data_IF_042987521370
#
_entry.id   IF_042987521370
#
_cell.length_a   1.000
_cell.length_b   1.000
_cell.length_c   1.000
_cell.angle_alpha   90.00
_cell.angle_beta   90.00
_cell.angle_gamma   90.00
#
_symmetry.space_group_name_H-M   'P 1'
#
loop_
_entity.id
_entity.type
_entity.pdbx_description
1 polymer ?
#
# COMPACT_ATOMS: atom_id res chain seq x y z
N UNK A 1 -3.70 5.71 -13.33
CA UNK A 1 -4.20 4.81 -13.30
C UNK A 1 -3.79 4.31 -11.81
N UNK A 2 -2.62 4.15 -10.82
CA UNK A 2 -2.97 4.13 -9.60
C UNK A 2 -4.15 4.08 -8.62
N UNK A 3 -4.03 5.41 -8.72
CA UNK A 3 -5.32 5.88 -8.06
C UNK A 3 -6.70 6.15 -8.24
N UNK A 4 -6.85 5.62 -9.93
CA UNK A 4 -7.87 4.71 -10.70
C UNK A 4 -7.83 3.49 -10.09
N UNK A 5 -6.94 2.97 -10.27
CA UNK A 5 -7.19 1.10 -9.64
C UNK A 5 -7.43 0.61 -7.99
N UNK A 6 -7.28 1.98 -7.09
CA UNK A 6 -7.59 1.98 -5.66
C UNK A 6 -8.95 1.50 -5.44
N UNK A 7 -10.33 1.11 -5.30
CA UNK A 7 -11.07 0.72 -4.63
C UNK A 7 -11.34 1.78 -3.24
N UNK A 8 -12.18 3.00 -3.75
CA UNK A 8 -12.61 4.10 -2.50
C UNK A 8 -13.03 2.68 -1.66
N UNK A 9 -13.17 2.86 -0.24
CA UNK A 9 -13.83 2.22 0.75
C UNK A 9 -15.37 2.45 0.80
N UNK A 10 -15.96 3.36 -0.22
CA UNK A 10 -17.52 3.63 -0.19
C UNK A 10 -18.58 2.54 -1.28
N UNK A 11 -19.24 1.97 -0.33
CA UNK A 11 -20.20 1.15 -1.34
C UNK A 11 -20.83 1.34 -2.33
N UNK A 12 -20.57 2.27 -3.30
CA UNK A 12 -20.76 2.31 -4.40
C UNK A 12 -20.33 1.60 -5.66
N UNK A 13 -21.25 1.20 -6.41
CA UNK A 13 -20.70 0.30 -7.91
C UNK A 13 -19.70 1.00 -8.30
N UNK A 14 -18.50 0.25 -7.54
CA UNK A 14 -17.03 0.40 -8.96
C UNK A 14 -17.27 0.19 -10.45
N UNK A 15 -17.89 1.11 -11.29
CA UNK A 15 -17.59 0.44 -12.54
C UNK A 15 -16.09 0.94 -12.49
N UNK A 16 -14.99 0.05 -13.24
CA UNK A 16 -13.66 0.21 -13.48
C UNK A 16 -13.58 0.48 -14.95
N UNK A 17 -13.15 1.83 -14.20
CA UNK A 17 -13.37 3.06 -15.78
C UNK A 17 -12.24 3.00 -16.80
N UNK A 18 -12.36 1.81 -17.86
CA UNK A 18 -10.80 1.54 -18.57
C UNK A 18 -11.22 2.84 -19.30
N UNK A 19 -10.39 4.32 -19.22
CA UNK A 19 -10.22 4.84 -20.35
C UNK A 19 -9.18 4.08 -20.99
N UNK A 20 -9.66 2.92 -22.03
CA UNK A 20 -8.56 3.07 -23.08
C UNK A 20 -8.37 3.06 -23.89
N UNK A 21 -7.84 4.74 -23.76
CA UNK A 21 -7.16 6.00 -24.42
C UNK A 21 -5.70 6.10 -24.73
N UNK A 22 -5.07 5.42 -25.68
CA UNK A 22 -3.67 5.73 -26.66
C UNK A 22 -3.48 7.14 -26.94
N UNK A 23 -3.15 7.93 -25.65
CA UNK A 23 -3.03 9.42 -25.91
C UNK A 23 -1.55 9.32 -27.43
N UNK A 24 -2.74 9.40 -28.28
CA UNK A 24 -1.75 9.57 -29.23
C UNK A 24 -1.68 10.73 -30.25
N UNK A 25 -0.75 11.41 -29.03
CA UNK A 25 -0.26 12.53 -29.86
C UNK A 25 1.06 12.55 -31.02
N UNK A 26 0.94 12.03 -32.52
CA UNK A 26 1.51 11.62 -33.39
C UNK A 26 2.44 10.41 -33.40
N UNK A 27 2.17 9.85 -34.22
CA UNK A 27 2.56 8.65 -35.26
C UNK A 27 1.93 7.08 -35.10
N UNK A 28 1.81 6.64 -36.14
CA UNK A 28 0.83 5.51 -36.32
C UNK A 28 1.27 4.03 -35.34
N UNK A 29 0.72 3.66 -34.88
CA UNK A 29 0.97 2.01 -34.49
C UNK A 29 -0.01 1.69 -33.74
N UNK A 30 -1.05 0.66 -33.87
CA UNK A 30 -1.74 -0.41 -33.10
C UNK A 30 -1.19 -0.70 -32.05
N UNK A 31 -1.93 -0.66 -31.09
CA UNK A 31 -1.71 -1.08 -29.75
C UNK A 31 -1.64 -2.48 -29.23
N UNK A 32 -0.28 -2.92 -28.93
CA UNK A 32 -0.25 -4.21 -28.80
C UNK A 32 -1.11 -5.17 -27.69
N UNK A 33 -1.19 -6.28 -28.42
CA UNK A 33 -1.87 -7.17 -27.65
C UNK A 33 -1.29 -6.98 -25.91
N UNK A 34 -0.15 -7.52 -26.07
CA UNK A 34 0.49 -6.96 -24.24
C UNK A 34 -0.28 -5.85 -23.69
N UNK A 35 -0.15 -5.04 -24.16
CA UNK A 35 -0.26 -3.42 -23.44
C UNK A 35 -2.31 -3.64 -23.51
N UNK A 36 -3.08 -4.34 -24.49
CA UNK A 36 -4.53 -4.47 -24.20
C UNK A 36 -5.12 -5.69 -23.47
N UNK A 37 -4.03 -6.13 -22.72
CA UNK A 37 -4.37 -7.40 -21.88
C UNK A 37 -3.82 -6.73 -20.63
N UNK A 38 -2.83 -6.10 -20.49
CA UNK A 38 -2.03 -5.32 -19.48
C UNK A 38 -3.17 -4.06 -18.70
N UNK A 39 -4.18 -3.07 -19.79
CA UNK A 39 -4.81 -2.63 -19.08
C UNK A 39 -6.08 -3.01 -18.34
N UNK A 40 -6.46 -4.43 -19.19
CA UNK A 40 -7.83 -5.18 -18.81
C UNK A 40 -7.52 -6.02 -17.76
N UNK A 41 -6.74 -6.86 -17.85
CA UNK A 41 -5.92 -7.50 -16.42
C UNK A 41 -6.06 -6.57 -15.36
N UNK A 42 -5.61 -5.37 -15.05
CA UNK A 42 -5.52 -4.45 -13.97
C UNK A 42 -6.25 -4.45 -13.57
N UNK A 43 -7.76 -4.20 -13.89
CA UNK A 43 -9.41 -3.73 -13.90
C UNK A 43 -9.55 -5.01 -13.06
N UNK A 44 -8.89 -6.11 -12.93
CA UNK A 44 -9.52 -7.49 -12.41
C UNK A 44 -9.09 -7.51 -10.78
N UNK A 45 -8.08 -7.07 -10.81
CA UNK A 45 -7.16 -6.75 -9.50
C UNK A 45 -8.20 -5.89 -8.16
N UNK A 46 -8.91 -4.94 -8.52
CA UNK A 46 -9.39 -4.07 -7.70
C UNK A 46 -10.92 -4.65 -7.02
N UNK A 47 -10.76 -5.04 -6.13
CA UNK A 47 -11.68 -5.40 -4.89
C UNK A 47 -13.61 -4.48 -5.15
N UNK A 48 -14.58 -4.97 -5.52
CA UNK A 48 -15.77 -4.78 -5.57
C UNK A 48 -16.27 -4.49 -6.90
N UNK A 49 -15.20 -4.63 -7.96
CA UNK A 49 -15.43 -4.58 -9.46
C UNK A 49 -16.27 -5.58 -9.53
N UNK A 50 -17.37 -5.36 -10.04
CA UNK A 50 -18.61 -6.42 -10.89
C UNK A 50 -18.37 -6.21 -12.06
N UNK A 51 -18.24 -5.42 -12.88
CA UNK A 51 -17.74 -5.42 -14.57
C UNK A 51 -16.93 -4.55 -14.98
N UNK A 52 -16.98 -4.39 -16.23
CA UNK A 52 -15.95 -4.10 -17.24
C UNK A 52 -16.51 -2.79 -18.63
N UNK A 53 -16.41 -1.85 -18.35
CA UNK A 53 -17.02 -0.61 -19.32
C UNK A 53 -15.85 -0.57 -19.89
N UNK A 54 -15.90 -0.74 -21.32
CA UNK A 54 -14.85 -0.34 -21.95
C UNK A 54 -14.91 0.43 -23.31
N UNK A 55 -14.19 2.02 -23.46
CA UNK A 55 -14.64 3.04 -24.24
C UNK A 55 -13.87 2.51 -25.44
N UNK A 56 -13.84 1.82 -26.21
CA UNK A 56 -13.27 1.53 -27.93
C UNK A 56 -13.50 2.62 -28.73
N UNK A 57 -12.80 2.98 -29.17
CA UNK A 57 -12.63 3.76 -30.55
C UNK A 57 -12.76 3.04 -31.38
N UNK A 58 -13.30 3.40 -32.67
CA UNK A 58 -13.54 2.92 -33.63
C UNK A 58 -11.92 2.28 -34.74
N UNK A 59 -11.12 2.43 -34.13
CA UNK A 59 -9.67 2.06 -33.77
C UNK A 59 -9.53 0.47 -34.18
N UNK A 60 -10.20 0.17 -32.71
CA UNK A 60 -9.84 -1.00 -32.27
C UNK A 60 -10.93 -2.09 -32.93
N UNK A 61 -11.81 -1.60 -33.36
CA UNK A 61 -12.62 -2.72 -34.43
C UNK A 61 -12.89 -2.23 -36.19
N UNK A 62 -11.73 -1.19 -36.43
CA UNK A 62 -11.06 -0.90 -37.54
C UNK A 62 -9.53 -1.55 -38.02
N UNK A 63 -9.07 -2.19 -36.87
CA UNK A 63 -7.71 -2.74 -37.30
C UNK A 63 -7.78 -4.04 -38.06
N UNK A 64 -7.14 -3.60 -39.09
CA UNK A 64 -7.08 -4.83 -40.24
C UNK A 64 -6.61 -5.81 -39.59
N UNK A 65 -5.89 -6.31 -39.09
CA UNK A 65 -5.69 -7.53 -38.56
C UNK A 65 -6.49 -8.12 -37.50
N UNK A 66 -6.80 -7.79 -36.71
CA UNK A 66 -7.57 -8.58 -35.91
C UNK A 66 -7.62 -8.92 -34.78
N UNK A 67 -6.14 -8.79 -34.21
CA UNK A 67 -5.13 -9.09 -33.33
C UNK A 67 -5.48 -8.13 -31.98
N UNK A 68 -5.52 -6.43 -32.04
CA UNK A 68 -6.27 -6.30 -30.80
C UNK A 68 -7.22 -6.50 -30.53
N UNK A 69 -8.25 -6.81 -31.40
CA UNK A 69 -9.63 -7.57 -30.82
C UNK A 69 -9.57 -8.75 -30.31
N UNK A 70 -9.35 -9.81 -30.62
CA UNK A 70 -8.91 -10.99 -30.36
C UNK A 70 -8.24 -10.76 -28.75
N UNK A 71 -7.40 -9.90 -28.68
CA UNK A 71 -6.24 -10.18 -27.40
C UNK A 71 -7.41 -9.37 -26.63
N UNK A 72 -8.29 -8.42 -26.97
CA UNK A 72 -9.49 -7.83 -26.01
C UNK A 72 -10.26 -8.64 -25.14
N UNK A 73 -10.86 -9.33 -26.41
CA UNK A 73 -11.82 -10.42 -26.03
C UNK A 73 -11.29 -11.56 -24.70
N UNK A 74 -10.11 -12.44 -25.31
CA UNK A 74 -9.79 -12.84 -24.34
C UNK A 74 -8.98 -12.85 -22.93
N UNK A 75 -8.54 -11.48 -23.06
CA UNK A 75 -8.46 -10.74 -21.19
C UNK A 75 -9.90 -9.79 -20.74
N UNK A 76 -10.53 -10.07 -21.54
CA UNK A 76 -11.89 -10.20 -20.82
C UNK A 76 -12.71 -11.07 -20.08
N UNK A 77 -12.13 -12.57 -20.60
CA UNK A 77 -13.02 -13.98 -19.97
C UNK A 77 -12.13 -13.73 -18.86
N UNK A 78 -10.38 -13.73 -18.96
CA UNK A 78 -9.44 -13.53 -17.70
C UNK A 78 -10.51 -12.98 -16.97
N UNK A 79 -10.21 -12.02 -17.13
CA UNK A 79 -10.66 -10.87 -16.63
C UNK A 79 -12.06 -11.38 -15.41
N UNK A 80 -12.78 -12.23 -16.11
CA UNK A 80 -13.86 -12.37 -14.94
C UNK A 80 -13.50 -13.37 -13.98
N UNK A 81 -12.55 -14.49 -14.29
CA UNK A 81 -12.42 -15.27 -13.89
C UNK A 81 -11.43 -14.50 -12.24
N UNK A 82 -10.36 -13.82 -12.72
CA UNK A 82 -9.40 -13.27 -11.32
C UNK A 82 -10.40 -12.36 -10.80
N UNK A 83 -11.30 -12.04 -11.34
CA UNK A 83 -11.81 -10.85 -10.01
C UNK A 83 -12.55 -11.40 -9.20
N UNK A 84 -12.98 -12.70 -9.88
CA UNK A 84 -14.38 -13.77 -8.84
C UNK A 84 -13.40 -13.90 -7.96
N UNK A 85 -12.09 -14.24 -7.41
CA UNK A 85 -11.12 -14.35 -6.60
C UNK A 85 -11.03 -13.55 -5.30
N UNK A 86 -11.40 -12.24 -5.98
CA UNK A 86 -11.35 -11.40 -4.81
C UNK A 86 -12.58 -10.59 -4.06
N UNK A 87 -12.73 -11.60 -2.74
CA UNK A 87 -13.98 -11.81 -2.06
C UNK A 87 -13.79 -10.32 -0.62
N UNK A 88 -13.24 -9.82 -0.63
CA UNK A 88 -13.24 -9.17 0.86
C UNK A 88 -12.07 -7.61 0.16
N UNK A 89 -12.28 -6.40 0.84
CA UNK A 89 -11.38 -5.39 0.82
C UNK A 89 -10.24 -5.57 1.37
N UNK A 90 -9.37 -4.80 1.14
CA UNK A 90 -7.44 -4.95 1.92
C UNK A 90 -7.87 -4.46 3.62
N UNK A 91 -7.41 -4.53 4.09
CA UNK A 91 -7.26 -4.08 5.83
C UNK A 91 -6.44 -2.89 5.97
N UNK A 92 -6.29 -2.57 4.93
CA UNK A 92 -4.85 -1.49 5.10
C UNK A 92 -5.67 -0.46 3.98
N UNK A 93 -5.89 0.68 4.47
CA UNK A 93 -6.23 2.15 3.59
C UNK A 93 -4.84 3.34 3.38
N UNK A 94 -4.84 3.67 2.34
CA UNK A 94 -4.00 5.19 2.35
C UNK A 94 -5.08 6.04 2.45
N UNK A 95 -5.08 7.32 3.37
CA UNK A 95 -5.56 8.27 3.17
C UNK A 95 -5.29 9.11 2.24
N UNK A 96 -6.61 9.75 1.64
CA UNK A 96 -6.31 10.84 0.19
C UNK A 96 -6.78 12.02 0.74
N UNK A 97 -6.44 12.92 1.00
CA UNK A 97 -6.61 14.70 1.47
C UNK A 97 -7.94 15.00 0.21
N UNK A 98 -8.81 15.62 0.95
CA UNK A 98 -9.66 16.26 -0.10
C UNK A 98 -9.06 17.31 -0.57
N UNK A 99 -8.42 18.06 -0.76
CA UNK A 99 -7.09 18.87 -1.04
C UNK A 99 -6.14 18.38 -2.80
N UNK A 100 -7.36 18.13 -4.44
CA UNK A 100 -6.25 17.37 -5.07
C UNK A 100 -4.98 17.81 -5.41
N UNK A 101 -4.29 18.97 -5.23
CA UNK A 101 -2.87 19.38 -5.14
C UNK A 101 -1.89 18.30 -4.79
N UNK A 102 -2.36 17.59 -3.53
CA UNK A 102 -1.88 16.54 -2.91
C UNK A 102 -2.20 14.97 -3.04
N UNK A 103 -2.90 14.73 -4.01
CA UNK A 103 -2.82 13.58 -4.65
C UNK A 103 -1.42 12.85 -5.53
N UNK A 104 -0.72 13.55 -5.66
CA UNK A 104 0.40 13.48 -7.01
C UNK A 104 1.79 12.63 -6.17
N UNK A 105 1.46 13.62 -4.20
CA UNK A 105 1.98 12.55 -3.62
C UNK A 105 1.72 10.97 -2.94
N UNK A 106 0.62 10.83 -2.70
CA UNK A 106 -0.40 9.36 -2.44
C UNK A 106 -0.15 8.78 -3.92
N UNK A 107 0.19 9.28 -5.18
CA UNK A 107 0.70 8.50 -6.04
C UNK A 107 2.62 8.13 -6.08
N UNK A 108 3.00 8.69 -6.06
CA UNK A 108 4.32 8.30 -5.90
C UNK A 108 4.57 7.12 -4.73
N UNK A 109 4.04 7.47 -3.48
CA UNK A 109 3.65 6.50 -2.25
C UNK A 109 3.21 5.50 -2.72
N UNK A 110 2.41 4.93 -3.19
CA UNK A 110 1.05 3.66 -4.02
C UNK A 110 2.01 3.50 -4.55
N UNK A 111 3.44 3.76 -5.57
CA UNK A 111 4.32 3.06 -6.29
C UNK A 111 5.12 2.10 -5.25
N UNK A 112 5.84 2.85 -3.89
CA UNK A 112 6.56 2.21 -3.17
C UNK A 112 6.32 1.39 -2.49
N UNK A 113 4.80 1.47 -2.12
CA UNK A 113 4.03 0.41 -1.23
C UNK A 113 4.21 -0.68 -2.28
N UNK A 114 3.49 -0.87 -3.50
CA UNK A 114 3.83 -2.09 -4.78
C UNK A 114 5.44 -2.64 -4.48
N UNK A 115 6.22 -1.97 -4.14
CA UNK A 115 7.41 -2.95 -4.15
C UNK A 115 7.90 -3.74 -2.72
N UNK A 116 6.89 -3.22 -1.61
CA UNK A 116 7.06 -4.08 -0.68
C UNK A 116 5.61 -5.43 -0.26
N UNK A 117 5.10 -5.03 -1.65
CA UNK A 117 3.59 -5.95 -1.97
C UNK A 117 2.40 -6.03 -1.11
N UNK A 118 2.74 -4.43 -0.37
CA UNK A 118 1.37 -4.07 0.43
C UNK A 118 0.35 -3.72 -0.42
N UNK A 119 -0.91 -4.67 0.09
CA UNK A 119 -2.11 -4.28 -0.91
C UNK A 119 -2.93 -3.50 0.21
N UNK A 120 -3.60 -2.53 -1.02
CA UNK A 120 -4.12 -1.20 -0.09
C UNK A 120 -5.32 -0.96 -0.34
N UNK A 121 -6.14 -0.20 0.00
CA UNK A 121 -7.27 0.79 -0.51
C UNK A 121 -7.41 2.15 -0.33
N UNK A 122 -7.63 2.81 -1.29
CA UNK A 122 -8.34 4.14 -0.87
C UNK A 122 -9.32 4.83 -0.04
N UNK A 123 -9.08 5.77 1.23
CA UNK A 123 -9.93 6.56 1.77
C UNK A 123 -9.85 7.62 2.15
N UNK A 124 -10.98 8.52 1.80
CA UNK A 124 -11.03 10.07 2.14
C UNK A 124 -12.17 10.54 2.32
N UNK A 125 -12.21 11.35 3.19
CA UNK A 125 -13.73 12.05 3.17
C UNK A 125 -14.85 12.26 2.57
N UNK A 126 -15.86 11.82 1.96
CA UNK A 126 -17.11 11.80 1.26
C UNK A 126 -16.90 13.75 1.03
N UNK A 127 -17.26 13.69 -0.25
CA UNK A 127 -17.09 15.26 -0.53
C UNK A 127 -19.11 15.39 -0.08
N UNK A 128 -19.95 14.37 -0.25
CA UNK A 128 -21.39 14.05 0.33
C UNK A 128 -21.58 13.01 0.89
N UNK A 129 -22.45 13.19 2.21
CA UNK A 129 -22.80 11.88 2.93
C UNK A 129 -22.11 11.97 4.29
N UNK A 130 -22.93 11.66 5.45
CA UNK A 130 -21.93 11.49 6.80
C UNK A 130 -22.21 10.26 7.14
N UNK A 131 -21.90 8.95 6.57
CA UNK A 131 -21.61 7.49 7.00
C UNK A 131 -20.48 6.97 6.20
N UNK A 132 -19.12 7.31 6.17
CA UNK A 132 -18.69 5.86 5.63
C UNK A 132 -18.70 4.77 6.62
N UNK A 133 -18.50 3.88 6.71
CA UNK A 133 -18.62 2.94 7.54
C UNK A 133 -17.06 2.13 7.18
N UNK A 134 -15.89 2.77 8.02
CA UNK A 134 -14.50 2.02 8.46
C UNK A 134 -14.79 0.81 9.07
N UNK A 135 -15.30 0.75 9.30
CA UNK A 135 -15.36 -0.82 10.39
C UNK A 135 -14.57 -2.14 9.65
N UNK A 136 -14.80 -2.20 8.39
CA UNK A 136 -13.89 -2.90 7.55
C UNK A 136 -12.39 -2.74 7.27
N UNK A 137 -11.72 -1.46 7.80
CA UNK A 137 -10.85 -0.97 7.44
C UNK A 137 -10.23 -1.39 8.81
N UNK A 138 -9.06 -1.68 8.90
CA UNK A 138 -8.04 -1.88 10.01
C UNK A 138 -6.98 -1.05 10.51
N UNK A 139 -6.44 -0.90 9.30
CA UNK A 139 -5.49 0.94 9.76
C UNK A 139 -6.06 2.02 8.19
N UNK A 140 -5.50 2.94 8.43
CA UNK A 140 -5.46 4.17 7.76
C UNK A 140 -4.32 4.32 7.90
N UNK A 141 -3.19 4.68 6.90
CA UNK A 141 -1.96 5.25 6.40
C UNK A 141 -2.11 6.98 5.79
N UNK A 142 -1.41 7.47 6.54
CA UNK A 142 -1.07 8.77 6.45
C UNK A 142 0.32 8.74 5.87
N UNK A 143 0.31 8.56 4.17
CA UNK A 143 2.24 9.16 4.10
C UNK A 143 2.57 10.45 3.56
N UNK A 144 2.86 11.14 4.39
CA UNK A 144 3.60 12.67 4.55
C UNK A 144 2.20 13.54 4.46
N UNK A 145 1.38 13.47 5.10
CA UNK A 145 -0.16 14.10 4.74
C UNK A 145 0.20 16.08 4.59
N UNK A 146 -0.68 16.33 4.30
CA UNK A 146 -0.49 17.89 4.30
C UNK A 146 -1.27 18.15 5.34
N UNK A 147 -1.06 19.91 5.82
CA UNK A 147 -2.29 20.42 6.63
C UNK A 147 -3.86 19.85 6.48
N UNK A 148 -4.31 19.04 7.22
CA UNK A 148 -5.48 18.69 6.92
C UNK A 148 -6.43 19.75 7.61
N UNK A 149 -7.71 19.72 7.16
CA UNK A 149 -9.16 20.86 7.57
C UNK A 149 -9.55 20.38 9.05
N UNK A 150 -10.25 20.90 9.30
CA UNK A 150 -11.49 20.46 10.44
C UNK A 150 -12.21 19.16 10.49
N UNK A 151 -12.77 19.27 8.84
CA UNK A 151 -13.52 17.77 8.97
C UNK A 151 -13.00 16.73 9.24
N UNK A 152 -11.57 16.63 8.07
CA UNK A 152 -10.59 15.63 7.87
C UNK A 152 -10.14 14.99 9.48
N UNK A 153 -9.85 16.15 10.48
CA UNK A 153 -8.58 15.59 11.33
C UNK A 153 -9.75 15.29 12.26
N UNK A 154 -11.07 15.72 12.19
CA UNK A 154 -12.19 15.36 13.28
C UNK A 154 -13.01 13.56 12.57
N UNK A 155 -12.98 13.17 11.16
CA UNK A 155 -13.30 11.98 11.02
C UNK A 155 -12.19 11.31 11.36
N UNK A 156 -10.90 11.68 10.98
CA UNK A 156 -9.54 10.21 11.75
C UNK A 156 -9.22 10.33 12.69
N UNK A 157 -9.91 11.46 13.43
CA UNK A 157 -9.76 11.19 15.57
C UNK A 157 -11.08 10.56 15.88
N UNK A 158 -12.25 10.27 15.00
CA UNK A 158 -13.40 9.83 15.39
C UNK A 158 -13.40 8.18 15.27
N UNK A 159 -12.31 7.85 13.76
CA UNK A 159 -12.31 7.05 13.69
C UNK A 159 -11.51 5.58 14.53
N UNK A 160 -10.18 6.73 15.06
CA UNK A 160 -9.60 6.25 16.26
C UNK A 160 -10.08 6.15 17.59
N UNK A 161 -10.30 6.87 17.51
CA UNK A 161 -11.58 6.64 19.05
C UNK A 161 -12.52 5.81 19.09
N UNK A 162 -12.98 5.37 17.88
CA UNK A 162 -13.70 4.11 17.63
C UNK A 162 -13.71 2.60 18.04
N UNK A 163 -11.88 2.66 17.60
CA UNK A 163 -11.72 1.51 17.60
C UNK A 163 -10.17 0.90 16.12
N UNK A 164 -10.73 2.40 15.51
CA UNK A 164 -9.67 2.17 14.45
C UNK A 164 -7.99 2.24 14.73
N UNK A 165 -7.13 1.78 13.84
CA UNK A 165 -5.29 2.20 13.68
C UNK A 165 -5.15 2.92 12.96
N UNK A 166 -4.39 4.01 13.24
CA UNK A 166 -3.98 5.09 11.96
C UNK A 166 -2.37 5.05 12.34
N UNK A 167 -1.30 5.52 11.36
CA UNK A 167 -0.30 5.71 10.63
C UNK A 167 0.16 6.39 10.43
N UNK A 168 0.62 7.67 10.71
CA UNK A 168 1.13 9.07 10.35
C UNK A 168 2.53 8.69 10.03
N UNK A 169 3.34 9.47 9.23
CA UNK A 169 4.46 9.50 8.66
C UNK A 169 4.94 10.68 8.32
N UNK A 170 6.96 11.45 8.60
CA UNK A 170 6.88 12.77 7.89
C UNK A 170 5.91 13.36 9.30
N UNK A 171 6.26 14.81 8.73
CA UNK A 171 5.57 15.39 9.33
C UNK A 171 3.84 16.05 9.95
N UNK A 172 3.53 15.65 11.18
CA UNK A 172 1.93 15.08 11.74
C UNK A 172 1.00 16.65 11.40
N UNK A 173 -0.11 16.85 10.60
CA UNK A 173 -0.85 18.16 10.81
C UNK A 173 -1.48 18.17 12.08
N UNK A 174 -1.27 19.81 12.36
CA UNK A 174 -1.56 20.20 13.75
C UNK A 174 -2.69 19.71 14.16
N UNK A 175 -3.66 19.51 13.45
CA UNK A 175 -5.07 18.46 14.30
C UNK A 175 -4.93 17.52 14.87
N UNK A 176 -4.13 16.55 14.29
CA UNK A 176 -3.71 15.20 14.80
C UNK A 176 -2.87 15.05 15.92
N UNK A 177 -1.95 16.13 15.90
CA UNK A 177 -1.48 16.18 17.21
C UNK A 177 -1.60 15.31 18.67
N UNK A 178 -2.92 15.81 19.15
CA UNK A 178 -3.52 15.56 20.23
C UNK A 178 -3.35 13.96 20.31
N UNK A 179 -3.65 13.42 18.98
CA UNK A 179 -4.47 12.27 18.42
C UNK A 179 -3.02 11.28 18.97
N UNK A 180 -1.99 11.58 18.28
CA UNK A 180 -0.72 11.00 18.17
C UNK A 180 -0.19 11.04 19.73
N UNK A 181 -0.34 12.10 20.22
CA UNK A 181 0.00 12.52 21.36
C UNK A 181 1.52 12.89 21.19
N UNK A 182 2.00 13.72 20.62
CA UNK A 182 2.97 14.60 19.87
C UNK A 182 2.58 15.83 19.97
N UNK A 183 3.46 16.83 20.46
CA UNK A 183 3.54 18.14 20.63
C UNK A 183 4.96 18.85 19.47
N UNK A 184 5.29 19.87 19.33
CA UNK A 184 6.03 20.58 18.25
C UNK A 184 7.86 20.22 18.74
N UNK A 185 8.44 19.96 18.33
CA UNK A 185 9.27 20.17 18.21
C UNK A 185 10.33 19.98 16.69
N UNK A 186 11.45 20.69 16.47
CA UNK A 186 12.02 21.41 15.05
C UNK A 186 12.24 19.92 14.06
N UNK A 187 12.52 20.20 13.14
CA UNK A 187 13.44 19.27 12.14
C UNK A 187 14.69 19.32 12.63
N UNK A 188 15.02 17.73 12.30
CA UNK A 188 16.57 17.43 12.94
C UNK A 188 17.00 17.15 11.91
N UNK A 189 18.60 16.90 11.66
CA UNK A 189 19.33 15.41 10.37
C UNK A 189 19.58 14.61 11.31
N UNK A 190 18.94 13.54 10.81
CA UNK A 190 19.89 12.42 11.61
C UNK A 190 20.35 11.17 10.44
N UNK A 191 20.76 10.37 10.64
CA UNK A 191 21.47 9.21 10.27
C UNK A 191 21.16 7.98 10.19
N UNK A 192 20.18 7.40 11.26
CA UNK A 192 19.57 5.57 11.22
C UNK A 192 18.66 6.37 12.26
N UNK A 193 17.61 5.16 12.40
CA UNK A 193 16.51 4.70 13.80
C UNK A 193 17.01 3.11 14.30
N UNK A 194 17.26 4.16 15.53
CA UNK A 194 17.61 2.73 16.80
C UNK A 194 16.41 2.47 17.28
N UNK A 195 15.46 0.71 17.65
CA UNK A 195 14.49 0.43 17.56
C UNK A 195 14.72 0.27 19.76
N UNK A 196 13.91 0.41 20.69
CA UNK A 196 14.08 -0.04 21.97
C UNK A 196 13.37 -0.71 22.21
N UNK A 197 12.36 -1.52 21.76
CA UNK A 197 11.07 -2.05 22.04
C UNK A 197 11.82 -3.52 21.55
N UNK A 198 11.18 -4.43 22.23
CA UNK A 198 11.63 -5.92 21.91
C UNK A 198 10.18 -6.46 20.92
N UNK A 199 9.37 -6.43 21.06
CA UNK A 199 7.69 -6.81 20.66
C UNK A 199 8.18 -6.44 18.67
N UNK A 200 8.58 -6.38 18.31
CA UNK A 200 8.75 -5.79 16.64
C UNK A 200 9.11 -7.51 16.23
N UNK A 201 8.73 -7.78 14.72
CA UNK A 201 8.46 -8.76 13.81
C UNK A 201 9.96 -8.62 13.73
N UNK A 202 10.57 -8.12 12.66
CA UNK A 202 11.47 -7.89 11.77
C UNK A 202 12.85 -6.73 12.28
N UNK A 203 12.72 -5.87 13.06
CA UNK A 203 13.50 -5.43 14.05
C UNK A 203 13.46 -5.44 15.53
N UNK A 204 14.40 -6.14 15.82
CA UNK A 204 15.04 -6.90 17.27
C UNK A 204 15.43 -5.28 17.85
N UNK A 205 15.11 -5.40 19.15
CA UNK A 205 15.80 -3.88 19.94
C UNK A 205 17.29 -4.08 20.18
N UNK A 206 17.36 -2.75 20.23
CA UNK A 206 19.13 -2.19 19.61
C UNK A 206 19.33 -2.41 18.06
N UNK A 207 18.59 -2.80 17.17
CA UNK A 207 19.36 -2.61 15.84
C UNK A 207 18.78 -1.08 15.78
N UNK A 208 19.96 -1.18 14.47
CA UNK A 208 20.35 0.29 14.11
C UNK A 208 20.06 -0.06 12.76
N UNK A 209 18.94 1.35 11.82
CA UNK A 209 18.89 0.56 10.70
C UNK A 209 19.25 2.23 10.08
N UNK A 210 20.12 1.85 8.81
CA UNK A 210 20.78 3.12 8.89
C UNK A 210 19.80 4.13 7.46
N UNK A 211 19.29 5.33 7.46
CA UNK A 211 18.40 6.12 6.52
C UNK A 211 19.67 7.07 5.75
N UNK A 212 20.56 7.21 5.81
CA UNK A 212 21.64 8.26 5.50
C UNK A 212 21.05 9.61 6.27
N UNK A 213 21.94 10.29 5.40
CA UNK A 213 21.83 11.49 6.04
C UNK A 213 20.02 12.67 5.48
N UNK A 214 19.49 12.47 6.41
CA UNK A 214 17.54 12.85 6.23
C UNK A 214 17.50 13.90 7.52
N UNK A 215 16.23 15.00 6.59
CA UNK A 215 15.94 15.84 7.80
C UNK A 215 14.47 14.83 7.94
N UNK A 216 14.35 14.45 9.05
CA UNK A 216 13.26 14.30 10.16
C UNK A 216 12.59 15.11 11.06
N UNK A 217 11.01 14.99 11.01
CA UNK A 217 10.35 15.77 12.44
C UNK A 217 10.95 14.99 13.52
N UNK A 218 11.12 15.70 14.44
CA UNK A 218 11.29 15.11 15.60
C UNK A 218 10.54 15.67 17.05
N UNK A 219 9.17 14.62 17.16
CA UNK A 219 8.45 15.38 17.69
C UNK A 219 8.91 15.50 19.41
N UNK A 220 8.16 16.02 20.27
CA UNK A 220 8.01 15.76 21.52
C UNK A 220 6.80 14.76 22.09
N UNK A 221 7.23 14.24 23.38
CA UNK A 221 6.28 13.13 23.10
C UNK A 221 4.96 13.77 24.54
N UNK A 222 3.82 13.86 24.30
CA UNK A 222 2.62 14.01 25.05
C UNK A 222 1.53 13.31 25.51
N UNK A 223 1.97 12.24 26.42
CA UNK A 223 0.99 11.06 26.61
C UNK A 223 1.03 9.71 25.37
N UNK A 224 2.33 10.06 24.42
CA UNK A 224 2.82 8.65 23.55
C UNK A 224 4.02 7.47 24.39
N UNK A 225 4.11 6.72 23.84
CA UNK A 225 4.98 5.70 24.48
C UNK A 225 6.19 5.66 23.49
N UNK A 226 7.25 5.54 23.33
CA UNK A 226 8.50 6.20 22.25
C UNK A 226 8.56 4.53 22.04
N UNK A 227 8.77 3.99 20.64
CA UNK A 227 9.18 2.63 19.88
C UNK A 227 10.63 3.15 18.98
N UNK A 228 10.90 3.94 18.75
CA UNK A 228 12.27 3.72 18.19
C UNK A 228 12.96 4.85 19.08
N UNK A 229 14.16 5.52 18.72
CA UNK A 229 15.03 6.93 18.91
C UNK A 229 15.85 7.34 17.33
N UNK A 230 16.29 7.95 17.27
CA UNK A 230 16.93 9.04 16.28
C UNK A 230 18.28 8.61 16.96
N UNK A 231 19.12 8.17 15.50
CA UNK A 231 20.76 8.30 15.63
C UNK A 231 21.35 9.78 14.98
N UNK A 232 22.18 10.22 15.16
CA UNK A 232 22.93 10.96 14.83
C UNK A 232 24.20 10.62 13.35
N UNK A 233 24.40 11.19 12.11
CA UNK A 233 24.87 10.68 11.50
C UNK A 233 26.23 10.28 11.81
N UNK A 234 26.89 9.08 11.34
CA UNK A 234 28.30 9.02 11.86
C UNK A 234 29.72 10.27 10.97
N UNK A 235 30.38 10.67 12.46
CA UNK A 235 31.20 11.52 12.53
C UNK A 235 30.86 11.98 13.28
N UNK A 236 29.68 12.29 13.54
CA UNK A 236 29.08 13.35 14.83
C UNK A 236 28.94 13.62 15.87
N UNK A 237 29.53 14.69 16.78
CA UNK A 237 29.49 14.01 17.99
C UNK A 237 28.38 13.84 19.45
N UNK A 238 28.23 12.83 19.60
CA UNK A 238 27.04 12.12 20.85
C UNK A 238 26.26 11.20 19.39
N UNK A 239 26.32 9.61 20.31
CA UNK A 239 25.98 8.42 19.51
C UNK A 239 24.21 8.33 19.48
N UNK A 240 23.67 8.75 20.66
CA UNK A 240 22.84 8.78 20.57
C UNK A 240 22.02 11.01 21.38
N UNK A 241 21.00 10.82 20.25
CA UNK A 241 20.03 12.02 20.79
C UNK A 241 18.96 11.62 21.19
N UNK A 242 19.35 11.75 23.18
CA UNK A 242 18.31 11.14 23.96
C UNK A 242 17.05 11.96 24.05
N UNK A 243 15.73 11.28 24.06
CA UNK A 243 14.57 12.33 23.63
C UNK A 243 14.65 12.97 22.11
N UNK A 244 14.96 12.39 21.41
CA UNK A 244 14.39 12.75 19.61
C UNK A 244 14.48 11.05 19.58
N UNK A 245 12.96 11.02 19.48
CA UNK A 245 12.39 10.00 18.81
C UNK A 245 12.03 9.82 17.48
N UNK A 246 12.05 8.63 16.91
CA UNK A 246 11.46 8.11 15.57
C UNK A 246 10.47 7.70 14.78
N UNK A 247 10.00 7.00 16.05
CA UNK A 247 8.73 6.49 16.12
C UNK A 247 8.22 6.39 17.97
N UNK A 248 6.54 6.46 17.65
CA UNK A 248 5.81 6.58 18.34
C UNK A 248 4.37 5.69 18.52
N UNK A 249 3.90 5.42 19.87
CA UNK A 249 2.33 5.06 19.89
C UNK A 249 1.46 5.49 21.11
N UNK A 250 0.27 5.65 20.71
CA UNK A 250 -0.52 6.34 21.76
C UNK A 250 -1.63 5.36 21.66
N UNK A 251 -2.45 4.97 22.55
CA UNK A 251 -3.43 4.60 22.65
C UNK A 251 -4.74 5.76 22.80
N UNK A 252 -5.78 5.96 21.80
CA UNK A 252 -6.81 7.20 21.81
C UNK A 252 -8.39 6.36 21.60
N UNK A 253 -8.94 6.64 22.66
CA UNK A 253 -10.03 6.03 22.91
C UNK A 253 -10.25 4.87 23.02
N UNK A 254 -10.82 4.25 21.90
CA UNK A 254 -10.84 2.38 22.11
C UNK A 254 -9.48 2.50 20.58
N UNK A 255 -8.95 2.95 19.94
CA UNK A 255 -7.85 2.45 18.98
C UNK A 255 -6.20 2.89 19.17
N UNK A 256 -6.11 3.39 18.02
CA UNK A 256 -4.22 3.02 18.44
C UNK A 256 -3.71 4.00 17.14
N UNK A 257 -3.22 5.12 17.77
CA UNK A 257 -2.17 6.30 17.08
C UNK A 257 -0.61 5.59 17.10
N UNK A 258 -0.15 5.32 15.71
CA UNK A 258 1.16 5.41 15.34
C UNK A 258 1.86 6.41 14.48
N UNK A 259 2.61 6.71 15.48
CA UNK A 259 3.29 8.40 14.36
C UNK A 259 4.74 7.96 14.61
N UNK A 260 5.36 8.55 12.84
CA UNK A 260 7.06 8.58 12.69
C UNK A 260 7.18 9.33 12.31
N UNK A 261 8.19 10.27 12.41
CA UNK A 261 8.71 11.41 11.94
C UNK A 261 9.78 11.33 10.93
N UNK A 262 9.88 10.35 9.96
CA UNK A 262 10.79 9.75 9.10
C UNK A 262 10.04 9.89 8.10
N UNK A 263 10.06 10.55 6.75
CA UNK A 263 9.46 10.83 5.79
C UNK A 263 8.89 9.49 4.89
N UNK A 264 7.55 9.21 4.11
CA UNK A 264 7.63 8.29 3.98
C UNK A 264 8.30 7.33 2.60
N UNK A 265 9.10 8.12 1.73
CA UNK A 265 9.65 7.84 1.15
C UNK A 265 10.90 7.14 1.52
N UNK A 266 12.06 7.67 2.72
CA UNK A 266 12.48 7.20 3.31
C UNK A 266 12.67 5.79 4.09
N UNK A 267 11.04 5.72 4.82
CA UNK A 267 10.38 4.58 5.65
C UNK A 267 10.36 3.20 4.40
N UNK A 268 9.85 3.50 3.33
CA UNK A 268 9.68 2.48 2.31
C UNK A 268 10.61 2.08 1.07
N UNK A 269 11.84 2.97 0.92
CA UNK A 269 12.78 2.51 0.71
C UNK A 269 13.64 2.00 1.75
N UNK A 270 14.88 2.51 2.20
CA UNK A 270 15.75 2.82 3.53
C UNK A 270 15.52 1.61 4.38
N UNK A 271 14.54 1.64 5.09
CA UNK A 271 13.65 0.99 6.54
C UNK A 271 12.36 0.54 6.48
N UNK A 272 11.98 -0.58 5.02
CA UNK A 272 10.82 -0.99 4.62
C UNK A 272 10.74 -2.37 6.07
N UNK A 273 11.76 -3.00 6.22
CA UNK A 273 11.23 -4.33 7.71
C UNK A 273 10.73 -3.00 9.09
N UNK A 274 10.90 -1.72 9.48
CA UNK A 274 10.78 -1.28 10.52
C UNK A 274 9.83 -0.52 9.98
N UNK A 275 8.94 -0.33 8.84
CA UNK A 275 7.89 0.24 7.99
C UNK A 275 7.11 -0.99 8.44
N UNK A 276 7.13 -2.10 7.83
CA UNK A 276 6.57 -3.18 7.87
C UNK A 276 6.37 -4.17 9.31
N UNK A 277 7.27 -3.30 10.36
CA UNK A 277 7.01 -3.91 11.43
C UNK A 277 5.88 -2.55 12.55
N UNK A 278 5.49 -1.26 11.97
CA UNK A 278 4.90 -0.57 12.70
C UNK A 278 3.31 -0.89 12.01
N UNK A 279 3.69 -1.47 10.36
CA UNK A 279 2.07 -1.56 9.74
C UNK A 279 1.18 -2.90 10.84
N UNK A 280 2.63 -4.10 11.30
CA UNK A 280 2.15 -5.50 11.80
C UNK A 280 1.56 -4.79 12.99
N UNK A 281 2.17 -3.52 13.85
CA UNK A 281 1.71 -3.48 15.08
C UNK A 281 0.09 -2.50 14.76
N UNK A 282 -0.48 -1.95 14.14
CA UNK A 282 -1.65 -1.63 14.23
C UNK A 282 -2.25 -2.61 13.58
N UNK A 283 -1.71 -3.17 12.48
CA UNK A 283 -3.17 -4.59 12.26
C UNK A 283 -3.30 -5.51 13.41
N UNK A 284 -2.58 -5.42 14.51
CA UNK A 284 -2.06 -6.72 15.51
C UNK A 284 -3.52 -5.64 16.69
N UNK A 285 -3.73 -4.52 16.83
CA UNK A 285 -4.81 -4.08 17.29
C UNK A 285 -5.98 -4.46 16.80
N UNK A 286 -6.26 -4.82 15.62
CA UNK A 286 -7.90 -5.41 15.16
C UNK A 286 -7.53 -6.68 15.16
N UNK A 287 -6.55 -7.40 16.02
CA UNK A 287 -6.45 -9.26 15.68
C UNK A 287 -6.07 -9.74 14.35
N UNK A 288 -5.26 -8.94 13.41
CA UNK A 288 -5.18 -9.14 11.78
C UNK A 288 -3.27 -9.23 11.75
N UNK A 289 -2.78 -9.43 10.58
CA UNK A 289 -1.22 -9.44 10.48
C UNK A 289 -1.19 -9.63 8.88
N UNK A 290 -0.07 -8.73 8.50
CA UNK A 290 0.25 -9.21 7.16
C UNK A 290 0.61 -10.73 6.69
N UNK A 291 -0.28 -11.14 6.26
CA UNK A 291 0.06 -12.94 5.86
C UNK A 291 1.18 -13.22 4.87
N UNK A 292 1.35 -12.15 4.16
CA UNK A 292 2.61 -12.20 2.77
C UNK A 292 3.33 -11.10 3.14
N UNK A 293 4.79 -11.52 2.64
CA UNK A 293 5.95 -10.32 2.53
C UNK A 293 6.61 -11.11 1.46
N UNK A 294 7.19 -10.20 0.60
CA UNK A 294 7.83 -10.68 -0.81
C UNK A 294 9.15 -9.65 -0.34
N UNK A 295 10.54 -10.21 -1.45
CA UNK A 295 11.43 -9.77 -1.74
C UNK A 295 11.31 -9.86 -3.12
N UNK A 296 12.18 -9.23 -3.83
CA UNK A 296 12.36 -8.31 -5.16
C UNK A 296 10.98 -8.19 -6.35
N UNK A 297 9.98 -7.73 -5.90
CA UNK A 297 9.01 -6.77 -6.08
C UNK A 297 9.39 -5.35 -7.09
N UNK A 298 9.11 -5.46 -7.98
CA UNK A 298 9.42 -3.88 -8.64
C UNK A 298 7.71 -3.08 -8.41
N UNK A 299 8.15 -1.97 -9.04
CA UNK A 299 6.82 -1.25 -9.13
C UNK A 299 5.98 -1.71 -10.37
N UNK A 300 6.39 -2.50 -11.47
CA UNK A 300 5.20 -2.58 -12.56
C UNK A 300 5.14 -4.24 -12.14
N UNK A 301 4.70 -5.04 -11.01
CA UNK A 301 3.81 -6.27 -10.68
C UNK A 301 3.04 -5.49 -9.34
N UNK A 302 1.61 -5.51 -9.77
CA UNK A 302 0.50 -5.23 -8.87
C UNK A 302 0.43 -6.68 -8.57
N UNK A 303 -0.01 -6.34 -6.68
CA UNK A 303 -0.21 -7.51 -5.68
C UNK A 303 -1.44 -7.07 -5.31
N UNK A 304 -2.48 -8.70 -5.32
CA UNK A 304 -3.53 -8.60 -4.22
C UNK A 304 -3.06 -9.99 -3.10
N UNK A 305 -3.58 -8.92 -1.84
CA UNK A 305 -3.11 -9.92 -0.86
C UNK A 305 -4.45 -10.52 0.40
N UNK A 306 -4.67 -11.46 0.44
CA UNK A 306 -5.63 -12.22 1.55
C UNK A 306 -4.96 -12.62 2.41
N UNK A 307 -5.91 -13.57 3.75
CA UNK A 307 -5.24 -14.62 4.11
C UNK A 307 -4.68 -15.76 3.56
N UNK A 308 -6.02 -16.00 2.81
CA UNK A 308 -5.34 -17.28 1.47
C UNK A 308 -5.38 -17.42 0.31
N UNK A 309 -5.09 -15.80 -0.27
CA UNK A 309 -5.69 -15.32 -1.71
C UNK A 309 -3.54 -14.65 -1.82
N UNK A 310 -3.00 -15.39 -2.81
CA UNK A 310 -1.59 -13.57 -3.59
C UNK A 310 -2.44 -14.24 -5.03
N UNK A 311 -2.47 -12.57 -5.82
CA UNK A 311 -2.72 -12.59 -6.90
C UNK A 311 -1.23 -11.29 -7.31
N UNK A 312 -0.42 -11.87 -8.64
CA UNK A 312 0.09 -11.03 -8.82
C UNK A 312 0.16 -11.17 -10.46
N UNK A 313 0.50 -9.65 -11.00
CA UNK A 313 0.13 -9.53 -12.06
C UNK A 313 1.42 -8.65 -12.75
N UNK A 314 2.14 -8.82 -13.76
CA UNK A 314 3.19 -8.02 -14.00
C UNK A 314 2.87 -7.56 -15.41
N UNK A 315 3.20 -6.12 -15.25
CA UNK A 315 3.09 -5.42 -16.49
C UNK A 315 3.94 -5.24 -17.34
N UNK A 316 4.99 -5.42 -16.66
CA UNK A 316 6.99 -5.72 -17.36
C UNK A 316 6.94 -6.94 -18.18
N UNK A 317 8.66 -6.25 -18.38
CA UNK A 317 9.12 -7.45 -18.70
C UNK A 317 9.22 -9.10 -17.75
N UNK A 318 10.20 -9.98 -17.98
CA UNK A 318 10.23 -10.77 -16.80
C UNK A 318 10.72 -9.99 -15.65
N UNK A 319 10.15 -10.77 -14.82
CA UNK A 319 10.62 -11.14 -13.07
C UNK A 319 10.04 -12.22 -12.38
N UNK A 320 11.22 -12.24 -11.56
CA UNK A 320 11.16 -12.74 -10.04
C UNK A 320 11.48 -12.34 -8.91
N UNK A 321 10.19 -13.15 -8.22
CA UNK A 321 10.31 -12.34 -6.94
C UNK A 321 9.62 -13.62 -5.65
N UNK A 322 9.67 -13.40 -4.72
CA UNK A 322 9.84 -14.49 -3.51
C UNK A 322 8.55 -13.75 -2.54
N UNK A 323 7.49 -14.80 -2.57
CA UNK A 323 6.54 -14.34 -1.34
C UNK A 323 6.31 -15.96 -0.75
N UNK A 324 6.69 -14.75 0.85
CA UNK A 324 6.25 -15.59 1.85
C UNK A 324 5.25 -15.43 2.63
N UNK A 325 4.90 -17.15 2.91
CA UNK A 325 3.50 -16.81 3.97
C UNK A 325 3.64 -16.98 5.17
N UNK A 326 2.79 -16.47 6.27
CA UNK A 326 3.57 -16.33 7.71
C UNK A 326 2.29 -17.78 8.24
N UNK A 327 1.39 -18.04 7.91
CA UNK A 327 0.23 -19.10 8.19
C UNK A 327 0.55 -20.44 7.95
N UNK A 328 -0.38 -21.21 8.61
CA UNK A 328 -0.04 -22.47 8.21
C UNK A 328 -0.79 -22.79 7.12
N UNK A 329 -0.86 -23.81 5.91
CA UNK A 329 -1.72 -24.42 5.13
C UNK A 329 -1.48 -25.56 4.57
N UNK A 330 -2.22 -26.82 3.84
CA UNK A 330 -2.38 -27.60 3.98
C UNK A 330 -1.76 -27.97 2.61
N UNK A 331 -2.53 -27.38 1.75
CA UNK A 331 -1.89 -27.21 0.24
C UNK A 331 -2.25 -26.14 -0.29
N UNK A 332 -1.94 -25.92 -1.81
CA UNK A 332 -2.21 -24.83 -2.64
C UNK A 332 -2.41 -25.34 -4.15
N UNK A 333 -3.53 -24.09 -5.01
CA UNK A 333 -3.51 -24.17 -6.16
C UNK A 333 -2.77 -23.01 -6.91
N UNK A 334 -1.82 -23.29 -7.80
CA UNK A 334 -1.50 -21.96 -8.72
C UNK A 334 -2.66 -21.96 -9.99
N UNK A 335 -2.72 -21.04 -10.28
CA UNK A 335 -4.14 -20.75 -11.29
C UNK A 335 -3.21 -19.24 -12.11
N UNK A 336 -3.05 -19.72 -13.75
CA UNK A 336 -2.42 -18.60 -14.26
C UNK A 336 -0.93 -19.50 -14.81
N UNK A 337 0.21 -18.99 -15.64
CA UNK A 337 1.11 -19.46 -16.82
C UNK A 337 2.61 -19.29 -15.93
N UNK A 338 2.60 -18.72 -14.60
CA UNK A 338 3.57 -18.58 -13.59
C UNK A 338 4.10 -19.41 -13.23
N UNK A 339 5.78 -19.98 -13.62
CA UNK A 339 6.46 -20.46 -12.97
C UNK A 339 6.44 -20.20 -11.33
N UNK A 340 6.14 -21.50 -10.67
CA UNK A 340 6.01 -21.18 -9.37
C UNK A 340 6.64 -22.61 -9.00
N UNK A 341 8.12 -22.35 -7.46
CA UNK A 341 8.28 -23.23 -7.24
C UNK A 341 8.11 -22.77 -5.17
N UNK A 342 7.82 -23.80 -4.63
CA UNK A 342 7.52 -23.76 -3.43
C UNK A 342 8.79 -24.28 -2.14
N UNK A 343 9.21 -23.67 -1.37
CA UNK A 343 10.25 -24.33 -0.20
C UNK A 343 10.00 -23.48 1.09
N UNK A 344 9.63 -24.44 1.79
CA UNK A 344 9.70 -23.89 3.40
C UNK A 344 8.63 -22.87 3.71
N UNK A 345 7.60 -22.32 2.68
CA UNK A 345 6.20 -21.51 2.74
C UNK A 345 6.74 -20.68 1.96
N UNK A 346 7.90 -20.90 1.67
CA UNK A 346 8.26 -19.39 0.15
C UNK A 346 7.88 -19.97 -1.12
N UNK A 347 7.47 -19.08 -1.79
CA UNK A 347 7.03 -19.55 -3.47
C UNK A 347 7.69 -18.89 -3.96
N UNK A 348 8.81 -19.39 -4.55
CA UNK A 348 9.30 -18.24 -6.11
C UNK A 348 8.95 -18.22 -6.97
N UNK A 349 8.48 -17.14 -7.53
CA UNK A 349 7.39 -17.01 -8.94
C UNK A 349 8.02 -16.14 -9.64
N UNK A 350 8.34 -16.49 -11.14
CA UNK A 350 8.67 -15.99 -12.35
C UNK A 350 7.02 -15.30 -13.03
N UNK A 351 6.85 -14.58 -13.62
CA UNK A 351 6.14 -14.03 -14.56
C UNK A 351 6.82 -13.32 -15.61
N UNK A 352 6.55 -13.97 -17.03
CA UNK A 352 7.34 -13.65 -18.29
C UNK A 352 5.99 -12.05 -18.03
N UNK A 353 6.09 -11.51 -19.62
CA UNK A 353 5.62 -10.52 -19.71
C UNK A 353 4.01 -10.40 -20.24
N UNK A 354 3.44 -9.25 -19.30
CA UNK A 354 1.77 -9.11 -19.20
C UNK A 354 1.17 -10.47 -18.88
N UNK A 355 2.19 -11.77 -17.48
CA UNK A 355 1.60 -12.40 -16.99
C UNK A 355 0.54 -12.52 -15.82
N UNK A 356 -0.25 -13.22 -14.80
CA UNK A 356 -0.37 -13.23 -13.56
C UNK A 356 0.03 -14.67 -13.35
N UNK A 357 0.08 -14.80 -11.72
CA UNK A 357 0.05 -16.01 -11.18
C UNK A 357 -1.35 -15.68 -9.68
N UNK A 358 -1.87 -16.38 -10.03
CA UNK A 358 -2.92 -16.39 -8.68
C UNK A 358 -2.66 -17.96 -7.60
N UNK A 359 -2.13 -17.71 -6.49
CA UNK A 359 -1.80 -18.69 -5.56
C UNK A 359 -3.22 -18.90 -4.37
N UNK A 360 -3.76 -20.01 -4.58
CA UNK A 360 -4.83 -20.24 -3.45
C UNK A 360 -4.37 -20.93 -2.35
N UNK A 361 -4.20 -20.71 -0.88
CA UNK A 361 -4.18 -22.17 -0.07
C UNK A 361 -5.14 -22.35 0.05
N UNK A 362 -5.11 -23.83 0.65
CA UNK A 362 -6.00 -24.65 1.32
C UNK A 362 -5.65 -25.11 2.58
N UNK A 363 -6.52 -24.75 3.59
CA UNK A 363 -6.47 -25.00 5.40
C UNK A 363 -6.43 -26.53 5.62
#
# INVERSE_FOLDING_TARGET
>A
MLLAKASLNNGKIFLGHVETFGRRFLEEKFSSGDLIRSQVLSESLVYGVDGISSFTFTYLLDEPTGESLAAYMDSVKEFFEIQGFIKSPPNISLFLPRRAEYWVFAQNVLQLFRKLGVDLSLVQLPLHGKNVKLSEVSLIILADPPELDGDEVAFLGKYVEDGGAILVTGYPPTGLRPVLGVDERNVGKYGGVEVIVDYLKRCSRGKILGMGYRLVYCPTLNGSEPLAILRKPKGYGGVRDIGSYAATLKEYGKGLAVFTGVPAKTLLTDLSPFFLDLVDLCLAHSGKELKWEFEGLNELVDVVVRDDLLIAFNHGDKVRFKAKYSGDFSGYEVLGKALVSVKDRVFEIELGKVEYCCIKLTS
#
